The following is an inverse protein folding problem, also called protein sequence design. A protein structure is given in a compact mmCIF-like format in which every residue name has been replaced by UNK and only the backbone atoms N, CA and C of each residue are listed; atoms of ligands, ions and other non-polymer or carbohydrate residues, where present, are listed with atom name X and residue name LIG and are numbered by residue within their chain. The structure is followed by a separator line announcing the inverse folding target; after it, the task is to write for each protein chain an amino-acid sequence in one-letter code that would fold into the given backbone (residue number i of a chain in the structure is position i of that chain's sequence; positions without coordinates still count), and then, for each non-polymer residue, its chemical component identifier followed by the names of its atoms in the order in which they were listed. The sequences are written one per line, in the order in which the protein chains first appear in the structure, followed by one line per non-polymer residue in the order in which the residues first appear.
data_IF_946702195614
#
_entry.id   IF_946702195614
#
_cell.length_a   1.000
_cell.length_b   1.000
_cell.length_c   1.000
_cell.angle_alpha   90.00
_cell.angle_beta   90.00
_cell.angle_gamma   90.00
#
_symmetry.space_group_name_H-M   'P 1'
#
loop_
_entity.id
_entity.type
_entity.pdbx_description
1 polymer ?
#
# COMPACT_ATOMS: atom_id res chain seq x y z
N UNK A 1 4.06 -9.15 7.76
CA UNK A 1 3.33 -8.76 8.32
C UNK A 1 3.01 -8.04 9.63
N UNK A 2 3.41 -8.77 10.25
CA UNK A 2 3.05 -8.01 11.99
C UNK A 2 4.17 -7.34 12.14
N UNK A 3 5.28 -6.95 11.46
CA UNK A 3 6.78 -5.92 11.39
C UNK A 3 6.51 -4.82 10.81
N UNK A 4 5.14 -4.75 9.71
CA UNK A 4 4.79 -3.28 9.33
C UNK A 4 3.51 -3.19 9.88
N UNK A 5 3.16 -4.01 10.83
CA UNK A 5 1.63 -3.50 11.62
C UNK A 5 2.55 -2.79 12.92
N UNK A 6 3.65 -3.03 13.09
CA UNK A 6 4.55 -2.60 14.14
C UNK A 6 5.18 -1.35 14.20
N UNK A 7 5.15 -1.51 12.97
CA UNK A 7 6.51 -0.14 12.50
C UNK A 7 5.28 1.09 12.21
N UNK A 8 3.93 0.53 12.00
CA UNK A 8 2.92 1.76 11.65
C UNK A 8 2.12 2.03 12.81
N UNK A 9 2.07 1.56 14.19
CA UNK A 9 1.96 1.84 15.43
C UNK A 9 2.76 2.70 16.23
N UNK A 10 4.54 2.57 15.55
CA UNK A 10 5.30 3.38 16.07
C UNK A 10 5.52 4.95 15.44
N UNK A 11 5.00 4.65 14.13
CA UNK A 11 4.29 6.08 13.73
C UNK A 11 3.92 6.59 14.34
N UNK A 12 2.63 6.46 14.40
CA UNK A 12 1.60 7.10 14.76
C UNK A 12 1.49 7.32 16.30
N UNK A 13 2.63 6.43 17.12
CA UNK A 13 2.91 7.62 18.12
C UNK A 13 3.86 8.40 18.38
N UNK A 14 4.67 8.60 17.43
CA UNK A 14 5.37 9.51 16.73
C UNK A 14 5.43 10.83 16.01
N UNK A 15 4.21 10.73 15.52
CA UNK A 15 3.79 11.84 14.51
C UNK A 15 2.34 12.23 15.06
N UNK A 16 2.01 13.49 14.65
CA UNK A 16 0.76 13.91 14.78
C UNK A 16 0.39 15.22 13.43
N UNK A 17 -1.29 15.31 12.95
CA UNK A 17 -1.41 16.21 12.01
C UNK A 17 -1.18 15.74 11.00
N UNK A 18 -0.95 16.23 10.17
CA UNK A 18 -0.58 16.39 8.57
C UNK A 18 0.40 15.01 8.54
N UNK A 19 1.69 15.15 9.27
CA UNK A 19 2.66 14.01 9.39
C UNK A 19 1.94 12.78 9.60
N UNK A 20 1.00 12.63 10.96
CA UNK A 20 0.57 10.96 11.34
C UNK A 20 -0.06 10.74 9.48
N UNK A 21 -1.32 11.79 9.13
CA UNK A 21 -1.56 11.13 7.81
C UNK A 21 -0.76 10.70 6.81
N UNK A 22 0.37 10.99 6.70
CA UNK A 22 1.41 10.78 5.62
C UNK A 22 1.93 9.32 6.23
N UNK A 23 2.24 9.65 7.64
CA UNK A 23 2.68 8.15 7.97
C UNK A 23 1.56 7.24 7.81
N UNK A 24 0.42 7.12 8.04
CA UNK A 24 -0.34 6.18 8.09
C UNK A 24 -0.87 5.93 6.46
N UNK A 25 -0.57 6.69 5.23
CA UNK A 25 -0.40 6.09 4.17
C UNK A 25 0.17 5.95 3.90
N UNK A 26 1.62 6.17 4.23
CA UNK A 26 2.93 5.19 3.54
C UNK A 26 3.15 3.75 4.17
N UNK A 27 2.82 3.65 5.43
CA UNK A 27 2.09 2.05 6.68
C UNK A 27 1.24 1.56 5.19
N UNK A 28 0.61 1.97 4.98
CA UNK A 28 -0.53 1.58 4.09
C UNK A 28 -0.46 1.29 2.93
N UNK A 29 0.47 1.80 1.85
CA UNK A 29 0.92 1.50 1.06
C UNK A 29 2.09 0.48 1.13
N UNK A 30 2.98 0.34 2.38
CA UNK A 30 4.25 -0.95 2.27
C UNK A 30 3.24 -2.12 2.21
N UNK A 31 1.86 -2.41 3.43
CA UNK A 31 1.04 -3.19 3.20
C UNK A 31 0.76 -3.96 2.22
N UNK A 32 0.27 -2.78 0.95
CA UNK A 32 -0.07 -3.16 -0.57
C UNK A 32 0.81 -3.53 -1.14
N UNK A 33 2.12 -2.81 -1.52
CA UNK A 33 3.37 -3.19 -1.76
C UNK A 33 3.44 -4.75 -1.31
N UNK A 34 3.95 -5.17 -0.09
CA UNK A 34 3.91 -6.46 0.14
C UNK A 34 2.80 -7.61 -0.37
N UNK A 35 1.47 -7.11 -0.21
CA UNK A 35 0.66 -7.84 -1.20
C UNK A 35 0.48 -8.28 -2.66
N UNK A 36 0.82 -6.95 -3.39
CA UNK A 36 1.32 -7.39 -4.64
C UNK A 36 2.55 -7.98 -5.03
N UNK A 37 3.82 -8.02 -4.12
CA UNK A 37 4.78 -9.30 -4.60
C UNK A 37 4.41 -10.75 -4.21
N UNK A 38 3.53 -10.99 -3.07
CA UNK A 38 2.85 -12.16 -2.82
C UNK A 38 2.09 -12.67 -3.85
N UNK A 39 0.91 -11.63 -3.95
CA UNK A 39 0.06 -12.41 -5.85
C UNK A 39 0.42 -12.47 -6.78
N UNK A 40 1.64 -12.22 -6.95
CA UNK A 40 2.33 -11.71 -8.44
C UNK A 40 3.16 -13.04 -8.18
N UNK A 41 4.20 -13.81 -7.05
CA UNK A 41 4.55 -14.59 -6.77
C UNK A 41 3.46 -16.26 -7.04
N UNK A 42 2.44 -15.68 -6.54
CA UNK A 42 1.24 -16.98 -6.59
C UNK A 42 0.69 -16.95 -7.86
N UNK A 43 0.11 -15.92 -8.68
CA UNK A 43 0.03 -15.83 -10.19
C UNK A 43 0.95 -16.69 -10.94
N UNK A 44 2.08 -16.44 -10.78
CA UNK A 44 3.19 -17.02 -11.54
C UNK A 44 3.20 -18.83 -11.14
N UNK A 45 3.21 -18.77 -10.00
CA UNK A 45 2.73 -20.58 -9.84
C UNK A 45 1.70 -21.28 -10.67
N UNK A 46 0.78 -20.45 -10.13
CA UNK A 46 -0.66 -20.80 -10.65
C UNK A 46 -0.44 -21.21 -12.88
N UNK A 47 0.10 -20.30 -12.88
CA UNK A 47 0.76 -20.20 -14.44
C UNK A 47 1.21 -21.59 -14.56
N UNK A 48 2.42 -21.73 -14.00
CA UNK A 48 3.28 -22.71 -14.36
C UNK A 48 2.83 -24.17 -14.02
N UNK A 49 1.68 -23.87 -12.87
CA UNK A 49 0.37 -25.46 -12.70
C UNK A 49 -0.19 -25.36 -14.03
N UNK A 50 -0.49 -24.88 -14.68
CA UNK A 50 -1.50 -25.04 -15.32
C UNK A 50 -2.70 -24.85 -14.92
N UNK A 51 -3.29 -23.57 -13.87
CA UNK A 51 -4.03 -23.61 -13.08
C UNK A 51 -4.83 -22.40 -13.26
N UNK A 52 -5.87 -21.85 -14.91
CA UNK A 52 -6.04 -21.12 -15.12
C UNK A 52 -7.39 -20.13 -14.10
N UNK A 53 -8.29 -20.79 -13.30
CA UNK A 53 -8.60 -20.46 -12.75
C UNK A 53 -8.22 -19.52 -11.62
N UNK A 54 -7.19 -20.35 -11.15
CA UNK A 54 -6.46 -19.62 -10.35
C UNK A 54 -5.55 -18.15 -10.57
N UNK A 55 -5.03 -18.81 -11.85
CA UNK A 55 -4.22 -17.24 -12.55
C UNK A 55 -5.09 -16.24 -12.86
N UNK A 56 -6.48 -16.24 -13.15
CA UNK A 56 -7.24 -15.06 -13.23
C UNK A 56 -8.21 -14.64 -12.57
N UNK A 57 -8.01 -15.19 -11.31
CA UNK A 57 -8.91 -14.93 -9.79
C UNK A 57 -7.17 -13.99 -8.87
N UNK A 58 -6.17 -14.35 -8.97
CA UNK A 58 -5.05 -13.91 -8.40
C UNK A 58 -4.98 -12.62 -9.13
N UNK A 59 -4.96 -12.72 -10.86
CA UNK A 59 -4.57 -11.18 -11.65
C UNK A 59 -5.75 -10.47 -11.28
N UNK A 60 -6.86 -10.67 -11.17
CA UNK A 60 -8.28 -9.94 -10.48
C UNK A 60 -7.61 -9.44 -9.11
N UNK A 61 -7.09 -9.83 -8.31
CA UNK A 61 -6.73 -9.14 -7.27
C UNK A 61 -5.51 -8.63 -7.00
N UNK A 62 -4.31 -9.08 -7.73
CA UNK A 62 -3.79 -7.94 -7.99
C UNK A 62 -4.03 -6.88 -8.86
N UNK A 63 -4.70 -6.55 -9.54
CA UNK A 63 -5.73 -5.45 -10.40
C UNK A 63 -6.04 -4.35 -9.03
N UNK A 64 -6.95 -4.87 -8.42
CA UNK A 64 -7.26 -4.41 -6.95
C UNK A 64 -6.34 -4.01 -6.40
N UNK A 65 -5.38 -4.61 -6.15
CA UNK A 65 -4.32 -4.13 -4.50
C UNK A 65 -3.47 -2.95 -6.18
N UNK A 66 -2.99 -3.03 -6.98
CA UNK A 66 -2.33 -1.84 -7.56
C UNK A 66 -3.41 -0.73 -7.56
N UNK A 67 -5.11 -1.20 -7.95
CA UNK A 67 -5.79 0.36 -8.13
C UNK A 67 -5.95 0.89 -6.59
N UNK A 68 -5.75 0.32 -5.43
CA UNK A 68 -5.64 0.75 -4.02
C UNK A 68 -4.25 1.52 -3.82
N UNK A 69 -3.50 0.62 -4.57
CA UNK A 69 -2.12 1.52 -4.31
C UNK A 69 -1.69 2.91 -5.16
N UNK A 70 -2.27 3.35 -5.88
CA UNK A 70 -2.30 4.73 -6.93
C UNK A 70 -3.36 5.21 -6.10
N UNK A 71 -4.30 4.83 -5.61
CA UNK A 71 -5.70 5.81 -4.59
C UNK A 71 -4.51 6.28 -3.24
N UNK A 72 -3.94 5.64 -2.87
CA UNK A 72 -2.56 6.20 -1.68
C UNK A 72 -1.68 7.13 -1.69
N UNK A 73 -0.92 6.68 -3.10
CA UNK A 73 0.06 8.00 -3.79
C UNK A 73 -0.99 9.00 -4.09
N UNK A 74 -1.77 8.93 -4.45
CA UNK A 74 -2.68 10.22 -4.69
C UNK A 74 -2.86 11.08 -3.46
N UNK A 75 -3.26 10.03 -2.46
CA UNK A 75 -4.11 10.73 -1.19
C UNK A 75 -2.47 11.71 -0.35
N UNK A 76 -1.09 10.43 -0.94
CA UNK A 76 -0.17 10.75 0.16
C UNK A 76 0.48 12.52 -0.77
N UNK A 77 0.63 12.55 -2.15
CA UNK A 77 0.94 13.39 -2.69
C UNK A 77 0.08 14.31 -2.08
N UNK A 78 -1.31 14.59 -2.23
CA UNK A 78 -2.19 15.93 -1.72
C UNK A 78 -1.90 16.11 -0.14
N UNK A 79 -2.15 15.31 0.76
CA UNK A 79 -1.28 15.37 2.02
C UNK A 79 -0.44 15.99 2.08
N UNK A 80 0.89 15.57 1.28
CA UNK A 80 2.30 16.37 1.35
C UNK A 80 1.90 17.75 0.77
N UNK A 81 1.48 17.94 -0.11
CA UNK A 81 1.26 19.56 -0.79
C UNK A 81 0.41 20.07 0.34
N UNK A 82 -0.38 20.05 1.14
CA UNK A 82 -1.20 20.97 1.62
C UNK A 82 -0.43 21.23 2.84
N UNK A 83 0.46 19.99 3.58
CA UNK A 83 1.48 20.22 4.33
C UNK A 83 2.49 21.27 4.18
N UNK A 84 3.28 21.02 2.89
CA UNK A 84 4.07 22.34 2.38
C UNK A 84 3.03 23.41 2.53
N UNK A 85 2.09 23.94 1.55
CA UNK A 85 1.47 24.98 1.93
C UNK A 85 1.32 25.55 3.33
N UNK A 86 1.24 24.58 4.53
CA UNK A 86 0.78 25.54 5.47
C UNK A 86 2.29 25.89 5.78
N UNK A 87 3.10 24.78 5.53
CA UNK A 87 4.94 25.05 6.44
C UNK A 87 4.58 26.68 5.98
N UNK A 88 4.50 27.04 4.49
CA UNK A 88 5.13 27.95 3.89
C UNK A 88 4.60 29.37 4.54
N UNK A 89 3.45 29.22 5.23
CA UNK A 89 3.11 30.67 6.23
C UNK A 89 3.43 30.86 7.61
#
# INVERSE_FOLDING_TARGET
MDGLLKEADGLIEEASGHALDVALIGAAQAVEHYEIARYGTLREWAKVLGNEEAHTLLTSILDEEKAANNKLTALAVTAINASGKAAKK
#
